data_IF_560852946090
#
_entry.id   IF_560852946090
#
_cell.length_a   1.000
_cell.length_b   1.000
_cell.length_c   1.000
_cell.angle_alpha   90.00
_cell.angle_beta   90.00
_cell.angle_gamma   90.00
#
_symmetry.space_group_name_H-M   'P 1'
#
loop_
_entity.id
_entity.type
_entity.pdbx_description
1 polymer ?
#
# COMPACT_ATOMS: atom_id res chain seq x y z
N UNK A 1 -1.16 -58.75 -15.21
CA UNK A 1 -2.62 -59.16 -15.43
C UNK A 1 -3.82 -58.39 -14.98
N UNK A 2 -4.39 -58.24 -15.63
CA UNK A 2 -5.86 -57.29 -15.44
C UNK A 2 -6.96 -58.25 -14.63
N UNK A 3 -7.97 -57.96 -13.79
CA UNK A 3 -9.17 -58.48 -13.63
C UNK A 3 -9.76 -57.25 -12.78
N UNK A 4 -11.18 -57.61 -13.49
CA UNK A 4 -12.49 -56.87 -13.35
C UNK A 4 -13.13 -57.32 -12.92
N UNK A 5 -13.60 -56.78 -11.61
CA UNK A 5 -14.85 -57.51 -11.34
C UNK A 5 -16.26 -56.23 -11.30
N UNK A 6 -17.14 -56.85 -11.51
CA UNK A 6 -18.43 -55.58 -12.33
C UNK A 6 -19.26 -56.08 -10.74
N UNK A 7 -19.97 -54.83 -9.54
CA UNK A 7 -20.60 -55.34 -8.70
C UNK A 7 -21.83 -55.15 -8.81
N UNK A 8 -22.68 -56.24 -8.82
CA UNK A 8 -24.39 -55.74 -8.69
C UNK A 8 -24.99 -55.54 -7.34
N UNK A 9 -24.15 -55.68 -6.04
CA UNK A 9 -24.66 -55.11 -4.95
C UNK A 9 -24.88 -56.44 -3.74
N UNK A 10 -23.86 -56.14 -2.66
CA UNK A 10 -23.25 -57.46 -1.85
C UNK A 10 -22.00 -57.25 -1.42
N UNK A 11 -21.81 -58.20 -0.95
CA UNK A 11 -20.57 -58.73 0.12
C UNK A 11 -19.66 -59.39 -1.07
N UNK A 12 -19.40 -59.06 -2.02
CA UNK A 12 -18.41 -60.02 -3.27
C UNK A 12 -17.23 -59.46 -2.94
N UNK A 13 -16.32 -60.74 -3.71
CA UNK A 13 -15.29 -60.85 -3.40
C UNK A 13 -14.50 -61.28 -4.51
N UNK A 14 -13.36 -60.66 -5.41
CA UNK A 14 -12.68 -61.56 -6.31
C UNK A 14 -11.19 -61.94 -5.75
N UNK A 15 -11.01 -63.60 -5.84
CA UNK A 15 -9.50 -63.75 -5.79
C UNK A 15 -9.30 -64.66 -6.76
N UNK A 16 -8.06 -64.14 -7.27
CA UNK A 16 -7.02 -64.42 -8.61
C UNK A 16 -6.19 -65.62 -8.14
N UNK A 17 -5.78 -66.56 -8.47
CA UNK A 17 -5.13 -67.46 -8.02
C UNK A 17 -4.56 -67.90 -9.95
N UNK A 18 -3.35 -68.72 -8.96
CA UNK A 18 -2.27 -69.15 -10.50
C UNK A 18 -2.16 -70.87 -9.68
N UNK A 19 -1.64 -71.56 -10.74
CA UNK A 19 -0.99 -72.80 -10.70
C UNK A 19 0.27 -72.73 -11.47
N UNK A 20 1.07 -74.03 -11.33
CA UNK A 20 2.17 -74.11 -12.16
C UNK A 20 2.11 -75.22 -13.03
N UNK A 21 2.49 -75.46 -14.99
CA UNK A 21 1.89 -76.58 -15.53
C UNK A 21 2.75 -77.62 -14.74
N UNK A 22 2.10 -78.98 -13.62
CA UNK A 22 2.65 -80.30 -13.43
C UNK A 22 1.46 -80.98 -14.01
N UNK A 23 1.64 -82.22 -14.21
CA UNK A 23 0.55 -83.02 -15.14
C UNK A 23 -0.79 -83.46 -14.16
N UNK A 24 -1.87 -82.69 -14.31
CA UNK A 24 -3.32 -82.97 -14.02
C UNK A 24 -3.87 -82.02 -14.16
N UNK A 25 -4.41 -81.74 -15.59
CA UNK A 25 -5.28 -80.33 -16.26
C UNK A 25 -6.82 -80.48 -15.73
N UNK A 26 -7.40 -81.33 -15.16
CA UNK A 26 -8.77 -81.75 -14.83
C UNK A 26 -9.51 -81.30 -13.84
N UNK A 27 -8.50 -80.65 -12.79
CA UNK A 27 -8.85 -80.23 -11.13
C UNK A 27 -8.59 -79.09 -11.24
N UNK A 28 -10.11 -77.90 -11.16
CA UNK A 28 -10.24 -76.89 -11.02
C UNK A 28 -9.71 -76.64 -9.47
N UNK A 29 -8.93 -75.13 -9.20
CA UNK A 29 -8.59 -75.07 -7.61
C UNK A 29 -9.82 -74.63 -6.92
N UNK A 30 -9.65 -75.41 -5.98
CA UNK A 30 -11.04 -75.36 -4.59
C UNK A 30 -11.26 -74.17 -4.30
N UNK A 31 -12.27 -73.48 -4.24
CA UNK A 31 -12.83 -72.12 -3.61
C UNK A 31 -12.02 -71.88 -2.39
N UNK A 32 -11.55 -70.39 -2.20
CA UNK A 32 -11.56 -69.79 -1.05
C UNK A 32 -10.26 -69.75 -0.70
N UNK A 33 -9.00 -70.13 -2.30
CA UNK A 33 -7.65 -69.77 -2.06
C UNK A 33 -6.97 -68.65 -1.26
N UNK A 34 -5.95 -68.84 -0.98
CA UNK A 34 -5.44 -67.33 -0.42
C UNK A 34 -4.77 -66.51 -1.56
N UNK A 35 -5.37 -65.17 -2.05
CA UNK A 35 -4.72 -64.22 -2.95
C UNK A 35 -3.46 -64.55 -3.30
N UNK A 36 -2.88 -64.18 -4.18
CA UNK A 36 -1.73 -64.16 -4.71
C UNK A 36 -0.75 -63.00 -3.63
N UNK A 37 0.24 -63.64 -2.79
CA UNK A 37 1.03 -62.20 -2.73
C UNK A 37 1.86 -61.47 -3.01
N UNK A 38 2.00 -60.39 -2.76
CA UNK A 38 2.45 -58.88 -3.21
C UNK A 38 3.78 -59.13 -4.08
N UNK A 39 4.42 -59.96 -3.43
CA UNK A 39 5.76 -60.06 -3.47
C UNK A 39 6.27 -61.09 -5.26
N UNK A 40 5.24 -61.57 -5.77
CA UNK A 40 5.05 -62.11 -7.27
C UNK A 40 4.41 -61.14 -8.22
N UNK A 41 4.18 -59.77 -7.73
CA UNK A 41 3.78 -59.03 -8.44
C UNK A 41 4.77 -57.98 -8.68
N UNK A 42 5.25 -57.64 -10.04
CA UNK A 42 6.27 -56.45 -10.05
C UNK A 42 5.24 -55.39 -11.17
N UNK A 43 5.82 -54.11 -10.19
CA UNK A 43 4.54 -52.79 -10.82
C UNK A 43 6.16 -51.99 -11.67
N UNK A 44 5.98 -51.59 -12.50
CA UNK A 44 6.78 -50.13 -13.21
C UNK A 44 6.06 -48.77 -12.82
N UNK A 45 6.45 -48.17 -12.02
CA UNK A 45 6.56 -46.58 -12.12
C UNK A 45 6.89 -46.07 -12.99
N UNK A 46 6.61 -45.51 -13.70
CA UNK A 46 6.93 -43.98 -15.01
C UNK A 46 7.45 -42.99 -13.82
N UNK A 47 8.28 -42.83 -13.79
CA UNK A 47 9.20 -41.58 -13.05
C UNK A 47 9.07 -40.25 -14.68
N UNK A 48 8.23 -39.31 -14.88
CA UNK A 48 8.72 -38.03 -15.79
C UNK A 48 10.15 -37.56 -15.83
N UNK A 49 10.85 -37.60 -16.61
CA UNK A 49 12.34 -37.01 -16.13
C UNK A 49 11.79 -35.11 -16.06
N UNK A 50 12.54 -34.86 -15.38
CA UNK A 50 12.94 -33.35 -14.57
C UNK A 50 13.13 -31.91 -15.86
N UNK A 51 11.76 -31.64 -15.55
CA UNK A 51 11.84 -30.28 -16.61
C UNK A 51 13.35 -29.41 -16.36
N UNK A 52 13.13 -28.83 -17.22
CA UNK A 52 14.55 -27.12 -17.07
C UNK A 52 14.23 -26.80 -15.97
N UNK A 53 15.38 -26.21 -15.15
CA UNK A 53 14.45 -25.16 -14.36
C UNK A 53 13.17 -24.07 -14.46
N UNK A 54 12.37 -23.91 -13.50
CA UNK A 54 11.16 -22.88 -13.99
C UNK A 54 11.65 -21.30 -13.18
N UNK A 55 10.90 -20.29 -13.46
CA UNK A 55 11.43 -19.04 -13.18
C UNK A 55 10.13 -17.90 -13.23
N UNK A 56 9.91 -17.28 -11.95
CA UNK A 56 8.94 -16.24 -12.63
C UNK A 56 9.70 -14.81 -11.61
N UNK A 57 8.99 -13.63 -12.38
CA UNK A 57 9.22 -12.60 -11.36
C UNK A 57 8.07 -11.67 -11.12
N UNK A 58 8.03 -11.90 -9.77
CA UNK A 58 7.02 -10.79 -9.15
C UNK A 58 7.06 -9.34 -8.48
N UNK A 59 6.42 -8.40 -8.49
CA UNK A 59 6.85 -6.88 -8.00
C UNK A 59 5.64 -6.64 -6.54
N UNK A 60 6.03 -6.47 -5.68
CA UNK A 60 4.89 -6.33 -4.67
C UNK A 60 5.50 -4.52 -4.57
N UNK A 61 4.45 -3.81 -4.94
CA UNK A 61 4.50 -2.41 -4.40
C UNK A 61 4.20 -1.63 -3.00
N UNK A 62 4.18 -0.92 -2.25
CA UNK A 62 3.91 -0.23 -1.46
C UNK A 62 2.95 0.24 -1.82
N UNK A 63 3.00 2.05 -1.29
CA UNK A 63 1.37 3.17 -1.34
C UNK A 63 2.37 4.33 -2.22
N UNK A 64 1.46 5.18 -2.92
CA UNK A 64 1.86 6.52 -2.75
C UNK A 64 2.50 7.32 -1.35
N UNK A 65 2.17 7.36 -0.43
CA UNK A 65 2.65 7.69 0.61
C UNK A 65 4.01 7.34 1.18
N UNK A 66 4.14 5.78 0.94
CA UNK A 66 5.41 5.44 1.37
C UNK A 66 5.50 4.04 -0.31
N UNK A 67 6.01 4.98 -1.13
CA UNK A 67 6.46 4.65 -2.04
C UNK A 67 7.98 3.59 -2.37
N UNK A 68 7.82 2.36 -2.39
CA UNK A 68 8.64 1.48 -2.48
C UNK A 68 8.04 0.27 -3.17
N UNK A 69 9.19 -0.67 -3.51
CA UNK A 69 8.59 -1.89 -4.01
C UNK A 69 9.57 -3.37 -3.79
N UNK A 70 9.53 -4.33 -3.19
CA UNK A 70 10.09 -5.46 -3.55
C UNK A 70 10.03 -6.33 -4.56
N UNK A 71 11.34 -6.24 -5.73
CA UNK A 71 10.87 -7.71 -6.47
C UNK A 71 11.85 -8.94 -6.06
N UNK A 72 10.94 -9.78 -6.37
CA UNK A 72 10.61 -11.01 -5.90
C UNK A 72 11.16 -11.95 -7.14
N UNK A 73 12.17 -12.69 -7.51
CA UNK A 73 12.83 -13.36 -8.51
C UNK A 73 12.77 -15.42 -7.67
N UNK A 74 11.66 -15.85 -8.47
CA UNK A 74 11.12 -17.01 -7.83
C UNK A 74 11.94 -18.09 -9.15
N UNK A 75 13.18 -19.15 -8.47
CA UNK A 75 13.27 -19.85 -8.91
C UNK A 75 13.61 -21.55 -8.72
N UNK A 76 13.10 -22.06 -9.44
CA UNK A 76 12.31 -23.58 -8.90
C UNK A 76 13.64 -24.72 -10.13
N UNK A 77 14.89 -25.42 -9.12
CA UNK A 77 15.67 -26.49 -10.20
C UNK A 77 14.73 -27.66 -10.54
N UNK A 78 15.34 -28.11 -11.59
CA UNK A 78 14.93 -29.10 -11.93
C UNK A 78 16.20 -29.92 -12.73
N UNK A 79 15.87 -30.37 -14.44
CA UNK A 79 17.29 -30.86 -14.73
C UNK A 79 18.86 -29.92 -14.83
N UNK A 80 17.91 -28.53 -15.20
CA UNK A 80 19.53 -27.52 -14.94
C UNK A 80 18.83 -26.77 -13.21
N UNK A 81 20.13 -26.34 -12.88
CA UNK A 81 20.07 -25.87 -11.42
C UNK A 81 20.62 -23.89 -11.61
N UNK A 82 20.07 -23.44 -11.04
CA UNK A 82 20.19 -21.77 -10.92
C UNK A 82 21.92 -21.63 -10.78
N UNK A 83 22.55 -21.23 -11.38
CA UNK A 83 23.91 -20.06 -10.96
C UNK A 83 23.58 -19.01 -9.76
N UNK A 84 23.40 -19.44 -7.97
CA UNK A 84 22.91 -17.91 -7.34
C UNK A 84 23.70 -17.01 -7.64
N UNK A 85 25.33 -17.03 -8.31
CA UNK A 85 26.14 -15.81 -8.35
C UNK A 85 26.11 -15.64 -9.58
N UNK A 86 25.19 -15.59 -10.63
CA UNK A 86 24.83 -14.82 -11.60
C UNK A 86 23.84 -14.06 -12.05
N UNK A 87 22.88 -14.12 -10.48
CA UNK A 87 21.65 -13.28 -10.72
C UNK A 87 21.86 -11.83 -10.31
N UNK A 88 21.16 -11.21 -11.27
CA UNK A 88 21.52 -9.28 -11.35
C UNK A 88 19.67 -9.03 -11.40
N UNK A 89 19.31 -8.39 -10.50
CA UNK A 89 17.73 -7.83 -10.59
C UNK A 89 18.48 -6.16 -10.38
N UNK A 90 17.63 -5.88 -11.48
CA UNK A 90 17.76 -4.13 -11.34
C UNK A 90 16.71 -3.06 -11.54
N UNK A 91 16.19 -2.39 -11.04
CA UNK A 91 15.22 -1.08 -11.08
C UNK A 91 15.90 -0.01 -12.25
N UNK A 92 15.39 -0.08 -13.48
CA UNK A 92 15.56 0.84 -14.42
C UNK A 92 17.29 1.47 -14.85
N UNK A 93 17.27 -0.34 -15.31
CA UNK A 93 19.07 -0.31 -15.23
C UNK A 93 19.99 -0.31 -14.25
N UNK A 94 19.43 0.27 -13.08
CA UNK A 94 20.84 0.53 -12.14
C UNK A 94 20.50 -1.42 -11.11
N UNK A 95 21.51 -1.71 -10.47
CA UNK A 95 21.44 -3.19 -10.11
C UNK A 95 21.23 -3.24 -8.62
N UNK A 96 20.50 -3.36 -8.31
CA UNK A 96 20.03 -3.22 -6.63
C UNK A 96 20.52 -4.65 -5.62
N UNK A 97 20.63 -4.34 -4.85
CA UNK A 97 20.91 -5.73 -4.01
C UNK A 97 20.34 -6.25 -3.22
N UNK A 98 20.51 -7.65 -3.87
CA UNK A 98 19.38 -8.98 -3.59
C UNK A 98 19.73 -9.82 -2.72
N UNK A 99 18.98 -10.34 -1.81
CA UNK A 99 19.16 -11.36 -0.82
C UNK A 99 18.31 -12.68 -1.28
N UNK A 100 18.81 -14.24 -1.41
CA UNK A 100 18.51 -15.00 -1.45
C UNK A 100 18.11 -16.24 -0.36
N UNK A 101 16.78 -16.37 -0.16
CA UNK A 101 16.48 -17.86 0.98
C UNK A 101 16.15 -19.16 -0.12
N UNK A 102 16.91 -20.31 -0.24
CA UNK A 102 17.16 -21.16 -0.56
C UNK A 102 15.69 -22.12 0.65
N UNK A 103 15.16 -22.99 -0.21
CA UNK A 103 14.01 -23.78 0.03
C UNK A 103 14.20 -25.13 -0.86
N UNK A 104 13.38 -26.04 -0.58
CA UNK A 104 13.68 -27.36 -1.09
C UNK A 104 11.90 -27.73 -1.83
N UNK A 105 11.66 -28.62 -2.70
CA UNK A 105 10.14 -29.01 -3.07
C UNK A 105 10.73 -30.75 -3.22
N UNK A 106 9.82 -31.29 -3.05
CA UNK A 106 9.66 -33.21 -3.09
C UNK A 106 8.48 -33.27 -4.10
N UNK A 107 8.51 -33.96 -5.03
CA UNK A 107 7.68 -35.00 -5.49
C UNK A 107 7.45 -36.61 -5.15
N UNK A 108 6.97 -37.37 -5.08
CA UNK A 108 6.76 -38.68 -4.70
C UNK A 108 6.00 -38.92 -6.40
N UNK A 109 6.46 -40.45 -6.64
CA UNK A 109 5.44 -41.41 -7.83
C UNK A 109 5.90 -42.65 -7.20
N UNK A 110 4.36 -42.75 -6.16
CA UNK A 110 4.60 -44.06 -5.59
C UNK A 110 6.14 -45.32 -5.22
N UNK A 111 6.87 -44.17 -4.32
CA UNK A 111 8.12 -45.02 -3.81
C UNK A 111 9.30 -44.50 -4.42
N UNK A 112 9.14 -43.30 -5.55
CA UNK A 112 10.88 -42.95 -6.37
C UNK A 112 10.06 -41.29 -5.72
N UNK A 113 11.34 -40.53 -5.56
CA UNK A 113 10.95 -39.01 -4.96
C UNK A 113 11.85 -38.48 -6.11
N UNK A 114 11.17 -37.51 -6.66
CA UNK A 114 12.53 -35.89 -7.46
C UNK A 114 12.12 -35.02 -6.33
N UNK A 115 13.68 -34.33 -5.98
CA UNK A 115 13.70 -33.52 -5.24
C UNK A 115 14.23 -32.14 -6.11
N UNK A 116 14.26 -30.94 -5.38
CA UNK A 116 15.18 -29.67 -5.69
C UNK A 116 15.22 -28.72 -5.02
N UNK A 117 16.80 -27.89 -5.45
CA UNK A 117 16.11 -26.51 -4.38
C UNK A 117 15.25 -25.56 -5.44
N UNK A 118 14.54 -24.98 -4.22
CA UNK A 118 13.98 -23.56 -4.97
C UNK A 118 14.43 -22.79 -4.01
N UNK A 119 14.31 -21.12 -4.75
CA UNK A 119 15.27 -19.60 -4.60
C UNK A 119 14.25 -18.31 -4.48
N UNK A 120 14.20 -18.03 -3.52
CA UNK A 120 13.15 -16.65 -3.56
C UNK A 120 13.96 -16.14 -3.27
N UNK A 121 14.38 -15.15 -4.51
CA UNK A 121 15.63 -13.90 -4.59
C UNK A 121 14.91 -12.74 -4.20
N UNK A 122 15.09 -11.76 -3.73
CA UNK A 122 14.14 -10.74 -2.91
C UNK A 122 14.90 -9.20 -3.62
N UNK A 123 14.88 -8.20 -3.60
CA UNK A 123 15.43 -6.94 -3.97
C UNK A 123 14.30 -6.15 -3.31
N UNK A 124 14.70 -5.12 -2.76
CA UNK A 124 14.18 -4.09 -2.41
C UNK A 124 14.79 -2.75 -3.16
N UNK A 125 13.64 -1.64 -3.39
CA UNK A 125 14.01 -0.45 -4.46
C UNK A 125 14.49 0.34 -3.22
N UNK A 126 14.21 0.49 -2.10
CA UNK A 126 14.24 2.03 -1.66
C UNK A 126 13.12 2.48 -1.98
N UNK A 127 12.95 3.65 -1.22
CA UNK A 127 12.05 4.91 -1.81
C UNK A 127 12.46 5.23 -3.04
N UNK A 128 11.44 4.95 -3.81
CA UNK A 128 11.18 5.84 -4.85
C UNK A 128 9.94 6.82 -5.29
N UNK A 129 9.24 7.16 -6.28
CA UNK A 129 8.87 8.45 -6.50
C UNK A 129 7.36 7.82 -6.85
N UNK A 130 6.09 7.87 -6.87
CA UNK A 130 4.60 7.29 -6.88
C UNK A 130 4.34 8.36 -8.28
N UNK A 131 3.78 7.34 -8.99
CA UNK A 131 3.20 8.18 -10.65
C UNK A 131 4.16 7.86 -11.98
N UNK A 132 5.48 7.54 -11.18
CA UNK A 132 6.46 6.67 -11.80
C UNK A 132 6.42 5.12 -12.61
N UNK A 133 6.61 5.07 -14.28
CA UNK A 133 6.66 3.78 -14.28
C UNK A 133 8.00 3.62 -14.55
N UNK A 134 8.10 2.11 -13.43
CA UNK A 134 9.21 1.74 -13.45
C UNK A 134 9.99 0.04 -14.42
N UNK A 135 10.98 0.18 -14.76
CA UNK A 135 11.16 -1.01 -15.94
C UNK A 135 11.94 -1.95 -14.33
N UNK A 136 11.94 -3.01 -14.47
CA UNK A 136 12.38 -4.35 -13.45
C UNK A 136 12.92 -5.39 -15.00
N UNK A 137 14.39 -5.24 -14.61
CA UNK A 137 14.99 -6.94 -15.01
C UNK A 137 15.84 -7.83 -14.13
N UNK A 138 15.11 -9.11 -14.47
CA UNK A 138 15.89 -10.27 -13.67
C UNK A 138 16.36 -10.97 -14.32
N UNK A 139 17.86 -11.05 -14.54
CA UNK A 139 18.77 -11.60 -15.65
C UNK A 139 19.48 -12.60 -14.51
N UNK A 140 19.54 -14.12 -14.75
CA UNK A 140 20.46 -15.47 -14.18
C UNK A 140 20.73 -16.46 -15.37
N UNK A 141 21.53 -17.19 -15.19
CA UNK A 141 22.12 -17.91 -15.78
C UNK A 141 22.35 -19.76 -15.27
N UNK A 142 21.95 -20.61 -16.00
CA UNK A 142 21.76 -21.71 -15.37
C UNK A 142 22.72 -22.41 -15.70
N UNK A 143 22.99 -24.03 -14.62
CA UNK A 143 23.97 -24.99 -15.13
C UNK A 143 24.20 -25.32 -16.81
N UNK A 144 23.70 -24.79 -17.62
CA UNK A 144 23.97 -25.35 -18.95
C UNK A 144 24.12 -24.46 -19.58
N UNK A 145 24.62 -23.17 -18.93
CA UNK A 145 25.06 -21.97 -19.53
C UNK A 145 24.16 -21.30 -20.27
N UNK A 146 22.72 -21.55 -19.83
CA UNK A 146 21.61 -20.56 -20.95
C UNK A 146 21.41 -19.37 -20.19
N UNK A 147 21.24 -18.09 -20.46
CA UNK A 147 21.40 -17.01 -19.57
C UNK A 147 19.40 -16.87 -20.08
N UNK A 148 18.60 -16.44 -19.11
CA UNK A 148 17.34 -16.18 -18.84
C UNK A 148 17.19 -14.75 -18.42
N UNK A 149 16.72 -13.79 -18.86
CA UNK A 149 16.02 -12.65 -18.16
C UNK A 149 14.29 -12.32 -18.22
N UNK A 150 13.62 -11.99 -17.13
CA UNK A 150 12.54 -11.38 -17.13
C UNK A 150 12.61 -10.41 -16.99
N UNK A 151 11.97 -9.71 -17.91
CA UNK A 151 11.18 -7.72 -17.61
C UNK A 151 9.93 -7.95 -17.70
N UNK A 152 9.39 -6.54 -16.65
CA UNK A 152 8.45 -6.18 -16.16
C UNK A 152 8.34 -4.82 -15.99
N UNK A 153 7.43 -4.23 -15.97
CA UNK A 153 7.22 -3.01 -15.21
C UNK A 153 5.83 -2.39 -14.40
N UNK A 154 6.09 -1.89 -13.62
CA UNK A 154 5.23 -1.43 -12.57
C UNK A 154 5.08 -0.02 -12.40
N UNK A 155 3.60 0.42 -11.84
CA UNK A 155 3.90 1.84 -11.14
C UNK A 155 3.12 2.15 -9.99
N UNK A 156 3.78 2.74 -9.26
CA UNK A 156 3.10 2.98 -7.94
C UNK A 156 1.67 3.99 -8.56
N UNK A 157 0.76 3.79 -7.64
CA UNK A 157 -0.84 4.60 -7.75
C UNK A 157 -0.40 5.74 -7.46
N UNK A 158 -0.65 7.35 -7.92
CA UNK A 158 -0.99 8.21 -6.72
C UNK A 158 -2.21 8.36 -6.54
N UNK A 159 -2.10 8.26 -4.75
CA UNK A 159 -3.49 8.54 -3.91
C UNK A 159 -3.58 10.15 -4.41
N UNK A 160 -4.74 10.34 -4.96
CA UNK A 160 -5.15 11.96 -5.02
C UNK A 160 -5.40 12.36 -4.30
N UNK A 161 -6.03 11.82 -3.04
CA UNK A 161 -6.28 12.59 -1.80
C UNK A 161 -5.06 13.43 -0.67
N UNK A 162 -4.18 12.53 -1.06
CA UNK A 162 -2.82 13.11 0.04
C UNK A 162 -2.14 14.23 -1.21
N UNK A 163 -1.98 14.38 -2.77
CA UNK A 163 -1.49 15.17 -3.76
C UNK A 163 -2.96 16.25 -3.92
N UNK A 164 -3.50 16.73 -3.11
CA UNK A 164 -4.70 17.82 -3.62
C UNK A 164 -3.69 19.18 -2.82
N UNK A 165 -2.78 19.59 -2.69
CA UNK A 165 -1.66 20.41 -2.61
C UNK A 165 -2.21 21.06 -1.29
N UNK A 166 -3.34 20.79 -0.20
CA UNK A 166 -3.62 21.17 0.59
C UNK A 166 -3.09 21.72 1.73
N UNK A 167 -2.89 23.41 2.25
CA UNK A 167 -2.62 23.74 2.78
C UNK A 167 -2.93 24.09 4.24
N UNK A 168 -2.11 23.91 5.38
CA UNK A 168 -2.64 24.05 6.80
C UNK A 168 -3.02 25.32 7.22
N UNK A 169 -4.36 25.70 7.29
CA UNK A 169 -4.34 27.08 7.76
C UNK A 169 -3.53 27.98 8.86
N UNK A 170 -3.34 29.18 9.13
CA UNK A 170 -2.41 29.25 9.81
C UNK A 170 -2.86 29.72 11.59
N UNK A 171 -4.35 29.07 11.44
CA UNK A 171 -4.89 28.77 12.70
C UNK A 171 -5.91 27.31 12.60
N UNK A 172 -6.35 26.78 13.29
CA UNK A 172 -7.69 25.58 13.69
C UNK A 172 -8.62 26.53 13.34
N UNK A 173 -8.75 25.95 11.72
CA UNK A 173 -10.76 25.77 11.32
C UNK A 173 -12.05 25.46 12.18
N UNK A 174 -11.80 24.55 13.02
CA UNK A 174 -12.98 23.87 13.94
C UNK A 174 -13.81 22.53 13.87
N UNK A 175 -12.76 22.17 12.95
CA UNK A 175 -13.11 20.73 11.95
C UNK A 175 -11.98 20.04 11.34
N UNK A 176 -12.82 18.78 11.47
CA UNK A 176 -11.54 17.66 10.62
C UNK A 176 -12.78 17.26 9.65
N UNK A 177 -11.53 16.52 8.65
CA UNK A 177 -12.51 16.12 7.38
C UNK A 177 -12.69 14.59 7.65
N UNK A 178 -13.84 14.20 7.33
CA UNK A 178 -14.16 12.60 8.19
C UNK A 178 -14.29 11.70 6.74
N UNK A 179 -14.25 10.97 6.15
CA UNK A 179 -14.17 10.00 4.79
C UNK A 179 -14.37 8.34 5.44
N UNK A 180 -15.70 8.12 4.86
CA UNK A 180 -16.27 6.80 5.27
C UNK A 180 -16.37 5.64 3.94
N UNK A 181 -16.25 4.61 3.93
CA UNK A 181 -16.00 3.68 2.97
C UNK A 181 -16.81 2.18 3.06
N UNK A 182 -18.05 2.39 2.67
CA UNK A 182 -19.18 1.00 2.87
C UNK A 182 -18.66 -0.05 2.83
N UNK A 183 -19.21 -1.30 2.99
CA UNK A 183 -19.05 -2.53 2.16
C UNK A 183 -17.68 -3.51 2.14
N UNK A 184 -17.02 -3.20 3.26
CA UNK A 184 -15.43 -3.37 3.39
C UNK A 184 -15.54 -4.34 5.01
N UNK A 185 -15.85 -5.35 4.31
CA UNK A 185 -15.55 -6.60 5.26
C UNK A 185 -14.13 -7.04 5.25
N UNK A 186 -13.73 -7.95 6.49
CA UNK A 186 -12.42 -8.25 7.13
C UNK A 186 -11.96 -7.24 8.22
N UNK A 187 -10.23 -7.59 8.03
CA UNK A 187 -9.87 -6.76 9.21
C UNK A 187 -9.35 -5.38 8.38
N UNK A 188 -8.08 -5.08 9.34
CA UNK A 188 -7.39 -3.49 8.79
C UNK A 188 -6.93 -3.85 7.37
N UNK A 189 -6.66 -4.37 7.13
CA UNK A 189 -5.31 -4.94 5.87
C UNK A 189 -6.58 -4.63 4.56
N UNK A 190 -7.68 -5.10 4.91
CA UNK A 190 -8.85 -5.91 3.99
C UNK A 190 -9.13 -4.11 3.76
N UNK A 191 -9.14 -3.16 4.43
CA UNK A 191 -9.47 -1.84 4.33
C UNK A 191 -8.67 -1.12 3.83
N UNK A 192 -7.37 -1.11 4.17
CA UNK A 192 -6.18 0.15 3.08
C UNK A 192 -5.80 -1.03 1.94
N UNK A 193 -6.25 -1.81 1.78
CA UNK A 193 -5.61 -2.62 0.08
C UNK A 193 -6.94 -2.53 -0.37
N UNK A 194 -8.40 -2.18 -0.18
CA UNK A 194 -9.20 -2.17 -0.94
C UNK A 194 -9.23 -1.36 -1.85
N UNK A 195 -9.84 -1.22 -2.76
CA UNK A 195 -9.96 -0.99 -4.28
C UNK A 195 -10.88 0.60 -3.88
N UNK A 196 -11.88 0.99 -2.99
CA UNK A 196 -12.08 2.45 -2.78
C UNK A 196 -11.41 3.01 -1.78
N UNK A 197 -10.13 2.25 -1.29
CA UNK A 197 -9.36 2.94 -0.22
C UNK A 197 -8.17 3.44 -1.03
N UNK A 198 -7.60 5.04 -1.16
CA UNK A 198 -8.31 6.05 -0.37
C UNK A 198 -9.17 7.09 -1.07
N UNK A 199 -9.23 6.70 -2.75
CA UNK A 199 -9.74 8.02 -2.82
C UNK A 199 -11.26 7.91 -3.81
N UNK A 200 -12.18 6.42 -3.37
CA UNK A 200 -13.69 6.57 -3.41
C UNK A 200 -14.20 6.22 -2.23
N UNK A 201 -14.38 7.10 -1.37
CA UNK A 201 -15.15 7.40 -0.17
C UNK A 201 -16.60 7.12 -0.66
N UNK A 202 -17.77 6.31 0.04
CA UNK A 202 -19.19 6.96 -0.02
C UNK A 202 -19.79 7.88 0.55
N UNK A 203 -19.30 8.38 1.76
CA UNK A 203 -19.50 9.62 2.55
C UNK A 203 -18.48 10.20 3.31
N UNK A 204 -17.99 11.52 2.78
CA UNK A 204 -17.25 12.94 3.33
C UNK A 204 -18.28 13.80 4.13
N UNK A 205 -17.35 14.55 5.14
CA UNK A 205 -18.11 15.21 5.95
C UNK A 205 -16.80 15.99 6.55
N UNK A 206 -17.33 17.37 7.19
CA UNK A 206 -16.15 18.01 8.13
C UNK A 206 -16.92 18.17 9.51
N UNK A 207 -16.16 17.42 10.73
CA UNK A 207 -16.84 17.03 11.98
C UNK A 207 -16.21 17.99 12.94
N UNK A 208 -16.50 18.13 14.08
CA UNK A 208 -16.05 19.11 15.21
C UNK A 208 -14.88 18.42 16.19
N UNK A 209 -14.74 17.46 16.12
CA UNK A 209 -13.34 16.93 17.27
C UNK A 209 -13.40 15.54 16.48
N UNK A 210 -11.76 15.05 17.05
CA UNK A 210 -11.51 13.80 16.68
C UNK A 210 -12.27 12.23 16.85
N UNK A 211 -13.69 12.52 16.83
CA UNK A 211 -14.61 10.67 16.90
C UNK A 211 -15.24 10.61 16.24
N UNK A 212 -15.55 9.40 15.99
CA UNK A 212 -16.58 8.73 14.55
C UNK A 212 -17.20 7.66 15.15
N UNK A 213 -18.30 7.71 15.09
CA UNK A 213 -19.32 8.50 14.65
C UNK A 213 -19.74 9.55 15.94
N UNK A 214 -20.07 11.13 14.98
CA UNK A 214 -20.33 11.80 16.24
C UNK A 214 -21.90 12.15 16.62
N UNK A 215 -22.79 12.72 17.24
CA UNK A 215 -23.76 13.66 18.05
C UNK A 215 -23.82 14.52 18.10
N UNK A 216 -22.46 15.41 17.18
CA UNK A 216 -22.76 16.82 17.42
C UNK A 216 -22.51 17.58 18.63
N UNK A 217 -22.51 16.77 19.96
CA UNK A 217 -21.76 17.19 21.11
C UNK A 217 -21.16 16.48 21.38
N UNK A 218 -19.68 16.97 21.87
CA UNK A 218 -18.16 16.17 22.02
C UNK A 218 -18.98 15.92 23.62
N UNK A 219 -19.70 16.53 24.51
CA UNK A 219 -19.83 16.18 26.04
C UNK A 219 -21.06 14.20 25.83
N UNK A 220 -21.49 14.31 24.89
CA UNK A 220 -22.15 13.16 24.64
C UNK A 220 -21.65 11.75 23.64
N UNK A 221 -21.44 10.71 24.17
CA UNK A 221 -20.51 9.27 23.62
C UNK A 221 -21.87 9.04 21.90
N UNK A 222 -21.20 8.91 21.04
CA UNK A 222 -21.73 8.01 20.75
C UNK A 222 -23.19 7.01 20.65
N UNK A 223 -23.96 6.20 19.90
CA UNK A 223 -24.66 5.08 20.02
C UNK A 223 -23.69 4.23 20.17
N UNK A 224 -22.75 4.20 19.72
CA UNK A 224 -21.95 2.77 19.71
C UNK A 224 -22.23 1.16 19.13
N UNK A 225 -23.31 1.67 18.19
CA UNK A 225 -23.64 0.62 17.13
C UNK A 225 -24.89 1.27 15.97
N UNK A 226 -24.01 1.34 15.27
CA UNK A 226 -24.57 1.92 14.11
C UNK A 226 -24.71 1.49 12.55
N UNK A 227 -23.51 1.06 12.50
CA UNK A 227 -23.28 0.39 10.97
C UNK A 227 -22.45 -0.72 11.11
N UNK A 228 -22.24 -1.94 10.09
CA UNK A 228 -21.06 -2.85 10.26
C UNK A 228 -20.40 -2.88 9.03
N UNK A 229 -18.97 -3.47 8.82
CA UNK A 229 -18.32 -3.46 7.80
C UNK A 229 -17.91 -2.19 6.87
N UNK A 230 -17.28 -1.09 7.46
CA UNK A 230 -16.96 0.13 6.86
C UNK A 230 -15.30 0.44 7.17
N UNK A 231 -14.71 1.08 6.63
CA UNK A 231 -13.06 1.82 6.98
C UNK A 231 -13.76 3.54 7.24
N UNK A 232 -13.18 3.59 7.83
CA UNK A 232 -13.37 5.65 8.16
C UNK A 232 -11.69 6.39 8.33
N UNK A 233 -11.49 7.46 7.32
CA UNK A 233 -10.52 8.17 7.40
C UNK A 233 -11.08 9.43 8.32
N UNK A 234 -9.99 9.81 9.15
CA UNK A 234 -10.17 11.34 9.65
C UNK A 234 -8.68 11.84 9.20
N UNK A 235 -8.73 12.99 8.50
CA UNK A 235 -7.73 13.14 7.87
C UNK A 235 -7.77 15.02 8.16
N UNK A 236 -6.63 15.98 8.40
CA UNK A 236 -6.57 16.95 8.23
C UNK A 236 -5.69 17.35 9.21
N UNK A 237 -5.07 18.65 9.79
CA UNK A 237 -4.24 19.03 10.59
C UNK A 237 -4.34 19.45 12.03
N UNK A 238 -3.30 19.14 12.66
CA UNK A 238 -3.88 19.57 14.26
C UNK A 238 -2.67 20.57 14.64
N UNK A 239 -3.29 21.51 15.30
CA UNK A 239 -2.36 22.90 15.67
C UNK A 239 -2.28 23.50 17.25
N UNK A 240 -1.33 22.70 17.72
CA UNK A 240 -1.29 22.76 18.91
C UNK A 240 -1.55 24.21 19.66
N UNK A 241 -1.91 23.91 20.59
CA UNK A 241 -2.76 25.56 21.35
C UNK A 241 -1.21 26.29 22.37
N UNK A 242 0.03 25.59 22.43
CA UNK A 242 0.99 25.53 23.16
C UNK A 242 2.28 24.63 22.82
N UNK A 243 3.29 25.10 23.24
CA UNK A 243 4.83 24.53 22.85
C UNK A 243 4.79 23.77 24.08
N UNK A 244 5.04 22.69 23.68
CA UNK A 244 4.81 21.25 24.86
C UNK A 244 4.81 20.06 24.39
N UNK A 245 5.48 18.91 25.14
CA UNK A 245 5.21 17.22 25.07
C UNK A 245 4.07 16.97 24.80
N UNK A 246 3.42 16.39 23.90
CA UNK A 246 2.25 16.17 24.17
C UNK A 246 2.12 14.55 24.03
N UNK A 247 0.82 13.44 24.59
CA UNK A 247 0.65 12.14 24.99
C UNK A 247 -0.91 11.82 24.16
N UNK A 248 -0.74 11.12 23.38
CA UNK A 248 -1.94 10.71 22.34
C UNK A 248 -2.53 9.47 22.90
N UNK A 249 -3.70 9.41 22.82
CA UNK A 249 -4.34 7.77 23.23
C UNK A 249 -5.89 7.34 22.38
N UNK A 250 -5.56 6.57 21.95
CA UNK A 250 -7.20 6.63 20.57
C UNK A 250 -7.47 5.38 21.23
N UNK A 251 -9.47 5.07 20.58
CA UNK A 251 -10.00 4.31 21.77
C UNK A 251 -10.93 3.91 20.07
N UNK A 252 -10.55 2.79 19.98
CA UNK A 252 -11.79 2.18 18.41
C UNK A 252 -12.20 0.79 18.72
N UNK A 253 -13.35 0.87 18.19
CA UNK A 253 -13.92 -0.45 17.69
C UNK A 253 -14.02 -0.90 16.63
N UNK A 254 -13.58 -1.46 15.65
CA UNK A 254 -12.61 -2.76 15.81
C UNK A 254 -11.05 -1.79 15.98
N UNK A 255 -10.33 -2.10 14.33
CA UNK A 255 -8.95 -1.61 14.56
C UNK A 255 -8.69 -0.43 13.96
N UNK A 256 -7.84 0.21 14.87
CA UNK A 256 -7.46 1.77 14.44
C UNK A 256 -5.75 1.92 14.06
N UNK A 257 -5.65 2.73 13.57
CA UNK A 257 -4.20 3.52 13.56
C UNK A 257 -3.94 4.64 13.25
N UNK A 258 -3.42 5.75 14.48
CA UNK A 258 -3.08 7.08 14.44
C UNK A 258 -2.10 7.38 14.06
N UNK A 259 -2.23 8.45 12.91
CA UNK A 259 -0.41 9.06 12.52
C UNK A 259 -0.67 10.21 12.10
N UNK A 260 0.55 11.08 12.87
CA UNK A 260 1.19 12.36 13.17
C UNK A 260 2.24 12.39 12.36
N UNK A 261 2.06 12.88 11.46
CA UNK A 261 3.46 13.90 11.23
C UNK A 261 4.69 15.19 11.39
N UNK A 262 5.97 15.46 11.43
CA UNK A 262 6.46 15.92 12.28
C UNK A 262 6.30 17.83 11.40
N UNK A 263 5.45 18.11 10.51
CA UNK A 263 5.18 18.87 9.63
C UNK A 263 3.81 18.95 9.28
N UNK A 264 3.52 19.85 8.28
CA UNK A 264 2.59 20.04 7.40
C UNK A 264 2.07 19.01 6.48
N UNK A 265 3.40 18.02 6.07
CA UNK A 265 3.96 17.58 4.96
C UNK A 265 3.22 15.66 5.31
N UNK A 266 1.90 15.36 4.53
CA UNK A 266 1.87 13.87 5.37
C UNK A 266 2.67 13.07 4.62
N UNK A 267 3.69 13.22 4.09
CA UNK A 267 4.72 12.09 3.82
C UNK A 267 5.35 12.02 4.99
N UNK A 268 5.84 12.81 5.65
CA UNK A 268 6.70 12.97 6.67
C UNK A 268 5.75 12.02 7.59
N UNK A 269 4.96 11.60 7.63
CA UNK A 269 3.78 10.47 8.77
C UNK A 269 4.25 9.35 9.26
N UNK A 270 4.31 9.92 10.99
CA UNK A 270 4.49 8.03 11.47
C UNK A 270 3.49 7.77 12.25
N UNK A 271 3.62 6.26 12.34
CA UNK A 271 2.44 6.15 13.59
C UNK A 271 2.87 6.13 14.56
N UNK A 272 1.79 6.49 15.57
CA UNK A 272 2.30 7.12 16.68
C UNK A 272 1.36 6.24 17.89
N UNK A 273 0.38 5.42 17.47
CA UNK A 273 -1.11 4.62 18.05
C UNK A 273 -1.55 3.63 17.25
N UNK A 274 -1.84 2.63 17.64
CA UNK A 274 -2.60 1.78 17.21
C UNK A 274 -3.74 0.92 18.09
N UNK A 275 -4.89 0.37 17.71
CA UNK A 275 -5.88 -0.18 18.44
C UNK A 275 -5.72 -2.25 17.52
N UNK A 276 -5.19 -3.09 17.88
CA UNK A 276 -5.63 -4.00 17.26
C UNK A 276 -6.44 -5.36 17.84
N UNK A 277 -6.88 -5.04 18.47
CA UNK A 277 -8.53 -5.24 18.81
C UNK A 277 -9.50 -4.47 18.73
N UNK A 278 -10.13 -4.05 19.88
CA UNK A 278 -11.00 -3.07 20.37
C UNK A 278 -11.46 -2.60 21.82
N UNK A 279 -11.65 -1.42 21.95
CA UNK A 279 -12.39 -0.74 23.03
C UNK A 279 -13.69 -0.12 22.90
N UNK A 280 -14.31 -0.16 24.20
CA UNK A 280 -15.37 0.63 24.16
C UNK A 280 -15.19 2.28 24.03
N UNK A 281 -16.47 2.67 23.78
CA UNK A 281 -16.29 4.57 23.54
C UNK A 281 -15.37 5.06 24.39
N UNK A 282 -14.44 5.94 23.90
CA UNK A 282 -13.56 6.62 24.84
C UNK A 282 -12.52 5.64 25.64
N UNK A 283 -12.49 4.73 26.11
CA UNK A 283 -11.96 3.52 27.17
C UNK A 283 -10.16 3.21 26.35
N UNK A 284 -9.97 4.72 26.42
CA UNK A 284 -8.26 4.94 26.34
C UNK A 284 -7.72 3.66 27.22
N UNK A 285 -6.74 3.42 26.60
CA UNK A 285 -6.13 2.70 27.04
C UNK A 285 -4.55 3.80 27.98
N UNK A 286 -3.77 2.34 29.13
CA UNK A 286 -2.69 3.31 29.87
C UNK A 286 -1.28 3.37 29.24
N UNK A 287 -0.62 4.24 29.60
CA UNK A 287 0.60 4.52 28.65
C UNK A 287 1.36 2.77 28.81
N UNK A 288 1.85 2.83 27.89
CA UNK A 288 2.65 1.38 27.57
C UNK A 288 1.98 0.61 26.95
N UNK A 289 0.29 0.67 26.72
CA UNK A 289 -0.21 0.23 25.20
C UNK A 289 -0.14 0.55 24.50
N UNK A 290 -0.32 -0.16 23.55
CA UNK A 290 -0.29 0.20 21.63
C UNK A 290 -1.14 1.44 21.47
N UNK A 291 -2.30 1.35 22.12
CA UNK A 291 -3.45 2.31 21.82
C UNK A 291 -2.93 3.84 22.55
N UNK A 292 -1.65 4.16 23.21
CA UNK A 292 -1.29 5.63 23.49
C UNK A 292 0.04 5.73 23.06
N UNK A 293 0.43 6.58 22.88
CA UNK A 293 1.86 7.09 22.47
C UNK A 293 2.80 7.62 22.87
N UNK A 294 4.08 7.49 23.08
CA UNK A 294 4.93 8.21 23.64
C UNK A 294 4.80 9.46 23.72
N UNK A 295 5.32 10.60 24.18
CA UNK A 295 5.54 11.61 24.29
C UNK A 295 6.09 12.30 22.97
N UNK A 296 5.45 13.15 22.43
CA UNK A 296 5.88 14.07 20.96
C UNK A 296 5.94 15.37 21.30
N UNK A 297 7.19 16.00 21.02
CA UNK A 297 7.18 17.60 21.50
C UNK A 297 6.87 18.00 20.09
N UNK A 298 5.80 18.90 20.37
CA UNK A 298 4.92 19.71 19.20
C UNK A 298 5.08 21.18 19.78
N UNK A 299 5.16 22.22 18.55
CA UNK A 299 5.41 23.51 18.45
C UNK A 299 4.02 24.40 18.37
N UNK A 300 3.87 25.38 19.77
CA UNK A 300 2.44 25.96 19.19
C UNK A 300 2.54 27.10 18.22
N UNK A 301 0.73 27.06 17.33
CA UNK A 301 1.34 27.61 16.42
C UNK A 301 1.77 27.43 15.07
N UNK A 302 2.54 25.82 15.26
CA UNK A 302 2.62 25.56 14.10
C UNK A 302 1.03 24.00 13.35
N UNK A 303 1.25 23.98 12.84
CA UNK A 303 0.50 23.11 12.15
C UNK A 303 1.17 21.45 11.62
N UNK A 304 0.58 20.35 12.20
CA UNK A 304 0.87 19.14 12.09
C UNK A 304 0.07 18.23 11.22
N UNK A 305 0.16 17.54 9.79
CA UNK A 305 -0.82 16.59 9.75
C UNK A 305 -0.91 15.61 10.16
N UNK A 306 -2.33 15.18 10.22
CA UNK A 306 -3.52 14.09 11.20
C UNK A 306 -3.93 13.32 10.96
N UNK A 307 -3.90 11.82 10.83
CA UNK A 307 -5.20 11.03 10.52
C UNK A 307 -5.05 10.00 11.16
N UNK A 308 -6.32 9.53 11.07
CA UNK A 308 -6.87 8.22 11.94
C UNK A 308 -7.58 8.01 10.52
N UNK A 309 -6.80 6.08 10.59
CA UNK A 309 -7.51 5.07 9.52
C UNK A 309 -8.10 3.80 10.81
N UNK A 310 -9.53 4.10 10.58
CA UNK A 310 -10.42 2.94 11.41
C UNK A 310 -10.88 1.89 10.50
N UNK A 311 -10.87 0.61 11.41
CA UNK A 311 -11.63 -0.59 10.15
C UNK A 311 -12.54 -0.87 11.44
N UNK A 312 -13.79 -0.97 10.75
CA UNK A 312 -14.83 -1.20 11.75
C UNK A 312 -15.46 -2.66 10.96
N UNK A 313 -15.60 -3.76 12.20
CA UNK A 313 -16.50 -5.03 11.14
C UNK A 313 -17.56 -5.53 11.46
N UNK A 314 -18.05 -5.76 13.09
CA UNK A 314 -19.09 -5.68 13.79
C UNK A 314 -18.99 -5.61 15.05
N UNK A 315 -20.30 -4.61 15.19
CA UNK A 315 -20.25 -4.56 16.97
C UNK A 315 -20.10 -3.54 17.69
N UNK A 316 -19.26 -2.72 17.81
CA UNK A 316 -19.36 -1.86 18.26
C UNK A 316 -19.22 -0.31 17.43
N UNK A 317 -19.35 0.05 17.38
CA UNK A 317 -18.78 1.33 16.64
C UNK A 317 -18.01 2.90 17.42
N UNK A 318 -16.96 2.77 16.95
CA UNK A 318 -16.09 4.12 17.82
C UNK A 318 -14.56 3.85 17.45
N UNK A 319 -14.37 5.27 17.03
CA UNK A 319 -12.83 5.74 17.29
C UNK A 319 -12.81 7.22 17.87
N UNK A 320 -11.68 7.57 18.83
CA UNK A 320 -12.24 8.49 19.67
C UNK A 320 -10.51 8.89 19.68
N UNK A 321 -9.62 9.91 19.50
CA UNK A 321 -8.89 10.27 20.02
C UNK A 321 -8.47 11.46 21.18
N UNK A 322 -8.23 11.42 22.45
CA UNK A 322 -7.88 12.62 23.02
C UNK A 322 -6.27 12.79 23.30
N UNK A 323 -5.80 13.54 23.74
CA UNK A 323 -4.44 14.10 24.16
C UNK A 323 -4.04 14.65 25.69
N UNK A 324 -2.98 14.99 25.91
CA UNK A 324 -2.70 14.96 27.34
C UNK A 324 -1.29 16.02 27.49
N UNK A 325 -0.84 17.18 27.71
CA UNK A 325 0.26 17.59 28.17
C UNK A 325 1.33 16.82 29.42
N UNK A 326 0.13 16.07 30.38
CA UNK A 326 0.38 16.00 31.85
C UNK A 326 0.38 14.74 32.10
N UNK A 327 -0.59 14.84 33.29
CA UNK A 327 -1.14 12.81 33.34
C UNK A 327 -2.06 12.20 32.23
N UNK A 328 -1.48 10.65 32.91
CA UNK A 328 -1.87 9.90 31.82
C UNK A 328 -3.78 10.37 31.01
N UNK A 329 -4.24 10.16 29.72
CA UNK A 329 -5.06 10.35 29.54
C UNK A 329 -6.13 9.47 30.05
N UNK A 330 -7.30 10.29 31.07
CA UNK A 330 -8.21 8.99 31.54
C UNK A 330 -9.57 8.42 30.60
N UNK A 331 -9.75 7.91 30.74
CA UNK A 331 -11.01 6.66 30.20
C UNK A 331 -12.35 7.95 30.54
N UNK A 332 -12.81 8.01 29.29
CA UNK A 332 -14.27 8.90 29.20
C UNK A 332 -13.36 10.30 29.16
N UNK A 333 -12.52 10.05 28.38
CA UNK A 333 -11.77 11.93 28.37
C UNK A 333 -12.71 12.59 27.20
N UNK A 334 -12.35 13.77 27.13
CA UNK A 334 -13.13 14.51 25.60
C UNK A 334 -12.25 14.23 24.39
N UNK A 335 -12.47 13.79 23.30
CA UNK A 335 -11.90 14.01 22.16
C UNK A 335 -11.30 15.49 22.01
N UNK A 336 -10.18 15.31 21.11
CA UNK A 336 -9.68 16.30 20.31
C UNK A 336 -10.33 17.08 19.97
N UNK A 337 -10.79 18.36 20.38
CA UNK A 337 -11.28 19.18 20.10
C UNK A 337 -11.03 20.00 18.64
N UNK A 338 -12.61 20.30 17.63
CA UNK A 338 -12.53 21.42 16.52
C UNK A 338 -11.16 22.40 16.11
N UNK A 339 -11.22 23.49 18.01
CA UNK A 339 -10.83 24.05 18.41
C UNK A 339 -9.29 24.14 17.90
N UNK A 340 -8.52 23.22 17.99
CA UNK A 340 -7.31 22.69 17.58
C UNK A 340 -7.09 21.78 16.41
N UNK A 341 -8.54 21.92 15.30
CA UNK A 341 -8.51 20.98 14.00
C UNK A 341 -8.76 21.88 12.67
N UNK A 342 -7.95 21.80 11.40
CA UNK A 342 -8.51 22.05 10.14
C UNK A 342 -8.36 20.49 9.68
N UNK A 343 -9.53 20.72 8.53
CA UNK A 343 -9.82 19.90 7.52
C UNK A 343 -8.83 19.53 6.62
N UNK A 344 -8.89 18.56 6.17
CA UNK A 344 -7.96 17.73 4.75
C UNK A 344 -9.18 18.24 3.54
N UNK A 345 -9.30 19.46 3.05
CA UNK A 345 -9.44 20.41 1.82
C UNK A 345 -9.05 20.16 0.36
N UNK A 346 -9.22 20.24 -1.15
CA UNK A 346 -8.69 20.64 -1.80
C UNK A 346 -7.83 21.72 -1.81
N UNK A 347 -6.92 22.04 -1.45
CA UNK A 347 -6.38 23.12 -0.99
C UNK A 347 -6.50 23.93 -2.70
N UNK A 348 -7.20 25.35 -2.33
CA UNK A 348 -6.95 26.40 -2.96
C UNK A 348 -5.57 26.64 -3.49
N UNK A 349 -5.05 25.67 -4.49
CA UNK A 349 -3.94 25.31 -4.72
C UNK A 349 -3.35 26.99 -5.87
N UNK A 350 -3.43 27.63 -4.82
CA UNK A 350 -3.58 29.27 -4.94
C UNK A 350 -3.89 29.56 -6.51
N UNK A 351 -5.18 29.60 -6.81
CA UNK A 351 -4.74 29.83 -8.13
C UNK A 351 -3.84 30.18 -8.96
N UNK A 352 -2.74 29.27 -9.60
CA UNK A 352 -1.57 29.36 -10.26
C UNK A 352 -2.01 30.70 -11.01
N UNK A 353 -1.15 32.28 -10.90
CA UNK A 353 -1.76 33.22 -10.92
C UNK A 353 -1.73 33.38 -12.76
N UNK A 354 -2.85 33.61 -12.59
CA UNK A 354 -3.41 33.70 -14.65
C UNK A 354 -2.85 34.25 -15.03
N UNK A 355 -2.36 33.86 -16.24
CA UNK A 355 -1.14 34.51 -17.26
C UNK A 355 -1.56 34.29 -18.51
N UNK A 356 -2.04 35.13 -19.25
CA UNK A 356 -2.50 35.16 -20.58
C UNK A 356 -1.66 36.32 -21.49
N UNK A 357 -1.04 35.86 -22.65
CA UNK A 357 -0.64 36.09 -23.50
C UNK A 357 -1.32 36.68 -24.89
N UNK A 358 -1.56 37.81 -25.43
CA UNK A 358 -2.38 37.95 -26.65
C UNK A 358 -1.41 38.71 -27.43
N UNK A 359 -0.87 38.04 -28.57
CA UNK A 359 -0.35 38.94 -29.93
C UNK A 359 -1.20 39.58 -30.62
N UNK A 360 -1.20 41.08 -30.62
CA UNK A 360 -2.04 41.88 -31.11
C UNK A 360 -2.21 42.18 -32.81
N UNK A 361 -1.01 41.22 -33.55
CA UNK A 361 -0.91 41.50 -34.58
C UNK A 361 -0.93 42.85 -35.46
N UNK A 362 -0.44 43.38 -34.48
CA UNK A 362 0.57 44.96 -34.93
C UNK A 362 1.90 45.19 -34.65
N UNK A 363 2.73 44.11 -34.13
CA UNK A 363 3.98 43.94 -33.50
C UNK A 363 4.03 43.94 -31.88
N UNK A 364 2.82 44.30 -31.52
CA UNK A 364 3.33 43.45 -30.09
C UNK A 364 2.55 42.77 -29.16
N UNK A 365 2.76 42.62 -28.14
CA UNK A 365 2.36 41.64 -27.44
C UNK A 365 1.49 42.18 -25.91
N UNK A 366 0.28 41.40 -25.62
CA UNK A 366 0.03 41.93 -24.53
C UNK A 366 -0.11 41.12 -23.38
N UNK A 367 0.33 41.35 -22.28
CA UNK A 367 0.60 40.06 -20.90
C UNK A 367 -0.21 40.71 -19.89
N UNK A 368 -1.23 39.62 -19.43
CA UNK A 368 -2.48 40.07 -18.60
C UNK A 368 -2.08 38.87 -17.37
N UNK A 369 -1.67 39.37 -15.93
CA UNK A 369 -0.88 38.51 -14.97
C UNK A 369 -1.96 38.82 -13.53
N UNK A 370 -1.64 37.80 -12.76
CA UNK A 370 -2.31 38.08 -11.39
C UNK A 370 -0.82 38.30 -10.93
N UNK A 371 -0.42 38.81 -9.50
CA UNK A 371 0.86 38.68 -8.98
C UNK A 371 1.66 39.87 -9.51
N UNK A 372 3.12 38.99 -9.48
CA UNK A 372 3.98 40.19 -10.29
C UNK A 372 4.43 39.29 -11.23
N UNK A 373 4.91 39.95 -12.39
CA UNK A 373 5.69 39.11 -13.46
C UNK A 373 6.97 38.88 -13.53
N UNK A 374 8.12 38.15 -13.50
CA UNK A 374 9.04 37.50 -13.19
C UNK A 374 9.76 37.19 -14.69
N UNK A 375 10.81 37.64 -15.45
CA UNK A 375 11.45 37.01 -16.42
C UNK A 375 13.01 36.80 -15.89
N UNK A 376 13.21 35.65 -16.92
CA UNK A 376 14.47 34.93 -17.07
C UNK A 376 15.25 34.92 -18.32
N UNK A 377 16.51 34.73 -18.43
CA UNK A 377 17.11 34.22 -19.77
C UNK A 377 17.30 32.56 -19.93
N UNK A 378 16.81 31.96 -19.22
CA UNK A 378 16.12 30.65 -19.15
C UNK A 378 15.47 29.99 -18.45
N UNK A 379 14.99 28.35 -18.70
CA UNK A 379 13.70 28.33 -18.42
C UNK A 379 13.50 27.75 -16.46
N UNK A 380 14.75 28.24 -16.10
CA UNK A 380 15.32 27.28 -14.90
C UNK A 380 15.97 28.88 -14.27
N UNK A 381 16.11 29.77 -14.90
CA UNK A 381 16.36 31.40 -13.62
C UNK A 381 17.71 31.40 -14.90
N UNK A 382 18.32 32.40 -13.47
CA UNK A 382 17.96 33.18 -12.31
C UNK A 382 16.78 34.17 -13.02
N UNK A 383 15.29 34.34 -11.98
CA UNK A 383 14.53 34.85 -12.11
C UNK A 383 14.33 36.05 -11.35
N UNK A 384 14.26 36.95 -12.34
CA UNK A 384 14.11 38.61 -11.76
C UNK A 384 13.00 39.15 -12.12
N UNK A 385 12.72 40.37 -11.02
CA UNK A 385 11.23 41.13 -10.79
C UNK A 385 11.43 41.86 -12.84
N UNK A 386 10.08 41.41 -13.25
CA UNK A 386 10.13 41.97 -14.49
C UNK A 386 10.42 43.50 -14.71
N UNK A 387 9.65 44.50 -13.80
CA UNK A 387 10.02 45.96 -13.68
C UNK A 387 11.47 46.24 -13.58
N UNK A 388 12.49 45.45 -13.25
CA UNK A 388 13.56 45.37 -13.82
C UNK A 388 14.41 45.32 -15.32
N UNK A 389 13.39 44.18 -15.82
CA UNK A 389 13.51 44.19 -17.36
C UNK A 389 13.17 45.00 -18.70
N UNK A 390 11.94 45.76 -18.34
CA UNK A 390 10.96 46.17 -19.20
C UNK A 390 10.91 47.85 -18.45
N UNK A 391 11.70 48.67 -18.89
CA UNK A 391 12.17 49.98 -18.50
C UNK A 391 11.04 51.27 -18.56
N UNK A 392 10.38 51.70 -17.58
CA UNK A 392 9.04 52.65 -17.84
C UNK A 392 8.02 52.05 -16.97
N UNK A 393 7.77 51.07 -17.43
CA UNK A 393 7.17 50.02 -16.82
C UNK A 393 7.07 50.26 -14.99
N UNK A 394 5.26 50.38 -14.58
CA UNK A 394 5.45 50.66 -12.70
C UNK A 394 5.11 49.09 -12.40
N UNK A 395 4.90 48.06 -12.90
CA UNK A 395 4.36 46.64 -12.86
C UNK A 395 3.06 46.29 -12.76
N UNK A 396 2.24 47.17 -12.98
CA UNK A 396 1.01 46.96 -13.20
C UNK A 396 0.36 45.72 -14.40
N UNK A 397 -0.35 45.24 -14.03
CA UNK A 397 -1.11 44.48 -15.25
C UNK A 397 -2.43 44.80 -16.27
N UNK A 398 -2.80 44.72 -17.49
CA UNK A 398 -1.62 43.83 -18.34
C UNK A 398 -0.64 44.99 -18.81
N UNK A 399 0.90 44.14 -19.15
CA UNK A 399 1.55 44.33 -19.70
C UNK A 399 1.48 44.94 -21.25
N UNK A 400 1.73 45.53 -22.07
CA UNK A 400 2.42 45.45 -23.83
C UNK A 400 4.16 45.56 -23.83
N UNK A 401 4.29 44.65 -24.49
CA UNK A 401 5.80 44.64 -25.21
C UNK A 401 5.84 44.12 -26.59
N UNK A 402 6.85 45.26 -26.76
CA UNK A 402 7.23 45.04 -28.24
C UNK A 402 7.78 43.74 -28.87
N UNK A 403 7.19 42.90 -29.88
CA UNK A 403 7.95 41.63 -30.11
C UNK A 403 9.16 41.39 -30.84
N UNK A 404 9.47 42.72 -30.63
CA UNK A 404 11.02 42.46 -31.25
C UNK A 404 12.06 41.96 -30.14
N UNK A 405 11.75 42.57 -28.86
CA UNK A 405 12.39 42.65 -27.65
C UNK A 405 13.07 40.67 -27.76
N UNK A 406 14.09 40.30 -27.08
CA UNK A 406 15.19 39.14 -26.62
C UNK A 406 14.14 38.52 -26.21
N UNK A 407 14.34 37.16 -26.42
CA UNK A 407 13.68 36.05 -25.77
C UNK A 407 13.81 36.07 -24.43
N UNK A 408 12.52 36.16 -23.76
CA UNK A 408 12.89 35.98 -22.10
C UNK A 408 11.39 34.85 -21.67
N UNK A 409 11.58 33.75 -20.58
CA UNK A 409 10.62 33.42 -20.23
C UNK A 409 10.18 33.65 -18.93
N UNK A 410 9.21 33.89 -18.91
CA UNK A 410 8.10 34.43 -18.25
C UNK A 410 7.28 33.85 -17.33
N UNK A 411 6.85 33.86 -15.97
CA UNK A 411 6.00 33.72 -14.70
C UNK A 411 5.28 34.85 -14.33
N UNK A 412 4.13 34.41 -14.06
CA UNK A 412 3.50 35.15 -12.78
C UNK A 412 3.64 34.04 -11.15
N UNK A 413 3.96 35.05 -10.48
CA UNK A 413 4.03 34.57 -8.80
C UNK A 413 3.17 35.26 -7.82
N UNK A 414 2.53 35.02 -7.19
CA UNK A 414 1.09 35.88 -6.26
C UNK A 414 1.83 36.02 -4.96
#
# INVERSE_FOLDING_TARGET
MEAILKEGGGGDWMTVGWRMPSEDIDSVPGGNQEGIPGEYFTGTVKVPALSALSSSVGVSTGTSMDPMATITLSVTNGATTLDAASVAISLGGTKLTATATEGTWTKDFGGVAQSGATYSITADTGSIDAGVEYAVSATFTDSAGESTTHDATFTIPVWEIYNLGTKAPATAAGSISVRQFQGIGGGFNDFINNAKFPDAPDFEETVGYLEWPQTGDINTPPPGNVEDNYGVQLIGFLHPPETADYQFAIASDDNSQLWLSTDENPANRQLIAQETGWQPIRAYQAVGDEATSEFISLEGGKAYYIEILNKEGGGGDNVAVAWTTGDAVAAGALPISGDYLSPWVAGDAGDAPALSIVNNGDGNVTVTFEGKLQGAATVNGPWQDATALLPGWDGSSPVTIPASEAQFYGRAVK
#
